data_IF_995052115566
#
_entry.id   IF_995052115566
#
_cell.length_a   1.000
_cell.length_b   1.000
_cell.length_c   1.000
_cell.angle_alpha   90.00
_cell.angle_beta   90.00
_cell.angle_gamma   90.00
#
_symmetry.space_group_name_H-M   'P 1'
#
loop_
_entity.id
_entity.type
_entity.pdbx_description
1 polymer ?
#
# COMPACT_ATOMS: atom_id res chain seq x y z
N UNK A 1 -5.54 -5.61 -19.14
CA UNK A 1 -4.89 -4.99 -19.28
C UNK A 1 -3.42 -5.18 -18.76
N UNK A 2 -2.22 -5.19 -18.59
CA UNK A 2 -1.12 -5.18 -18.33
C UNK A 2 -1.10 -4.81 -16.54
N UNK A 3 -0.64 -5.84 -16.16
CA UNK A 3 -0.77 -5.72 -14.41
C UNK A 3 0.34 -4.75 -13.57
N UNK A 4 1.02 -4.08 -14.88
CA UNK A 4 1.87 -3.25 -14.44
C UNK A 4 1.36 -1.77 -14.85
N UNK A 5 0.73 -1.87 -15.85
CA UNK A 5 -0.20 -0.68 -16.60
C UNK A 5 -1.12 -0.08 -15.31
N UNK A 6 -1.60 -0.90 -15.23
CA UNK A 6 -2.74 -0.98 -14.16
C UNK A 6 -2.52 -0.65 -13.23
N UNK A 7 -1.43 -0.76 -12.50
CA UNK A 7 -0.61 -0.25 -10.94
C UNK A 7 -0.08 1.36 -11.47
N UNK A 8 0.51 1.55 -12.59
CA UNK A 8 0.78 2.76 -12.92
C UNK A 8 -0.21 4.02 -13.34
N UNK A 9 -1.63 4.29 -12.85
CA UNK A 9 -2.64 4.22 -13.50
C UNK A 9 -3.55 4.93 -12.00
N UNK A 10 -3.41 3.38 -11.50
CA UNK A 10 -4.22 2.65 -9.84
C UNK A 10 -3.88 2.87 -8.86
N UNK A 11 -2.60 2.78 -8.51
CA UNK A 11 -2.02 2.63 -7.64
C UNK A 11 -2.41 3.61 -6.32
N UNK A 12 -2.33 4.90 -6.85
CA UNK A 12 -2.78 5.91 -5.87
C UNK A 12 -4.03 6.56 -5.41
N UNK A 13 -4.97 6.04 -6.89
CA UNK A 13 -6.03 6.33 -6.76
C UNK A 13 -6.69 5.78 -6.92
N UNK A 14 -6.42 4.38 -6.62
CA UNK A 14 -7.54 3.25 -6.00
C UNK A 14 -6.74 2.24 -5.03
N UNK A 15 -5.50 1.70 -5.03
CA UNK A 15 -5.12 1.22 -3.62
C UNK A 15 -5.28 2.22 -2.51
N UNK A 16 -3.91 3.25 -3.05
CA UNK A 16 -3.49 3.95 -1.50
C UNK A 16 -4.91 4.96 -0.99
N UNK A 17 -5.06 5.94 -1.75
CA UNK A 17 -6.26 7.14 -1.67
C UNK A 17 -7.41 6.25 -0.82
N UNK A 18 -8.01 4.77 -1.66
CA UNK A 18 -9.20 4.67 -0.81
C UNK A 18 -9.21 3.63 0.33
N UNK A 19 -7.80 3.39 0.43
CA UNK A 19 -7.20 2.60 1.37
C UNK A 19 -7.50 3.39 2.74
N UNK A 20 -6.90 4.75 2.42
CA UNK A 20 -6.80 6.10 3.49
C UNK A 20 -7.65 6.76 3.85
N UNK A 21 -8.73 6.95 3.14
CA UNK A 21 -9.81 7.25 3.62
C UNK A 21 -10.86 6.51 4.53
N UNK A 22 -10.31 5.02 4.42
CA UNK A 22 -10.99 4.01 5.36
C UNK A 22 -10.27 3.42 6.58
N UNK A 23 -9.44 4.14 6.79
CA UNK A 23 -8.41 4.25 8.26
C UNK A 23 -9.35 5.33 9.22
N UNK A 24 -9.68 4.80 10.66
CA UNK A 24 -10.47 5.39 11.91
C UNK A 24 -9.06 6.02 12.12
N UNK A 25 -9.45 6.96 12.46
CA UNK A 25 -8.55 8.58 12.99
C UNK A 25 -9.35 9.20 14.28
N UNK A 26 -10.15 8.85 14.48
CA UNK A 26 -10.95 9.84 15.37
C UNK A 26 -10.33 9.55 16.87
N UNK A 27 -9.71 8.72 17.09
CA UNK A 27 -8.86 8.81 18.49
C UNK A 27 -8.10 8.88 18.79
N UNK A 28 -7.09 9.41 17.73
CA UNK A 28 -5.75 9.61 16.96
C UNK A 28 -5.29 10.94 17.88
N UNK A 29 -4.05 11.34 18.50
CA UNK A 29 -3.52 12.32 18.27
C UNK A 29 -2.66 13.42 17.24
N UNK A 30 -2.77 14.38 16.92
CA UNK A 30 -2.21 15.64 15.52
C UNK A 30 -0.83 14.71 15.11
N UNK A 31 0.19 14.71 15.88
CA UNK A 31 1.49 14.44 15.53
C UNK A 31 0.91 12.74 15.14
N UNK A 32 0.43 12.05 15.11
CA UNK A 32 0.00 10.96 14.69
C UNK A 32 -0.52 10.76 13.50
N UNK A 33 -1.49 11.62 13.33
CA UNK A 33 -2.15 12.03 12.03
C UNK A 33 -1.25 13.02 10.97
N UNK A 34 -0.16 13.56 11.50
CA UNK A 34 0.73 14.01 10.20
C UNK A 34 1.49 13.45 10.15
N UNK A 35 1.80 12.60 11.41
CA UNK A 35 3.40 11.15 10.64
C UNK A 35 1.93 10.44 9.36
N UNK A 36 1.28 10.06 9.72
CA UNK A 36 0.07 9.45 8.92
C UNK A 36 -0.13 9.40 7.58
N UNK A 37 -0.33 11.15 7.71
CA UNK A 37 -0.30 11.80 6.05
C UNK A 37 1.08 11.87 5.42
N UNK A 38 2.05 12.09 6.07
CA UNK A 38 3.80 12.02 5.82
C UNK A 38 3.86 10.83 5.09
N UNK A 39 3.53 9.89 5.89
CA UNK A 39 3.78 8.49 5.08
C UNK A 39 2.89 8.13 3.71
N UNK A 40 1.51 8.98 4.26
CA UNK A 40 0.81 8.42 2.46
C UNK A 40 1.26 9.28 1.63
N UNK A 41 1.95 10.04 2.00
CA UNK A 41 2.30 11.43 0.53
C UNK A 41 3.83 10.58 0.12
N UNK A 42 4.80 10.22 0.77
CA UNK A 42 5.67 9.06 0.66
C UNK A 42 4.82 7.53 -0.39
N UNK A 43 4.15 7.01 0.01
CA UNK A 43 3.27 6.12 -0.62
C UNK A 43 2.63 6.23 -1.62
N UNK A 44 2.52 7.68 -2.06
CA UNK A 44 1.87 8.08 -3.26
C UNK A 44 3.06 8.49 -4.34
N UNK A 45 4.30 8.90 -3.72
CA UNK A 45 5.30 8.83 -4.51
C UNK A 45 5.53 7.29 -5.12
N UNK A 46 5.29 6.32 -4.26
CA UNK A 46 5.65 4.98 -5.23
C UNK A 46 4.99 4.73 -6.72
N UNK A 47 3.79 5.59 -6.91
CA UNK A 47 3.56 5.51 -8.15
C UNK A 47 4.53 5.89 -9.37
N UNK A 48 5.26 7.08 -9.04
CA UNK A 48 5.80 7.12 -9.86
C UNK A 48 7.48 6.81 -9.86
N UNK A 49 7.75 5.83 -9.07
CA UNK A 49 8.86 4.43 -9.11
C UNK A 49 8.29 3.38 -9.72
N UNK A 50 6.72 3.32 -9.82
CA UNK A 50 6.13 2.15 -10.85
C UNK A 50 6.43 2.44 -12.11
N UNK A 51 5.85 3.97 -13.12
CA UNK A 51 5.90 4.58 -13.75
C UNK A 51 7.26 4.21 -14.55
N UNK A 52 7.87 4.90 -13.54
CA UNK A 52 9.41 5.07 -14.56
C UNK A 52 10.05 3.66 -14.49
N UNK A 53 10.31 2.59 -13.63
CA UNK A 53 10.75 1.10 -13.84
C UNK A 53 9.64 0.38 -13.33
N UNK A 54 8.94 -0.22 -14.51
CA UNK A 54 7.96 -1.29 -13.89
C UNK A 54 8.18 -2.34 -13.56
N UNK A 55 9.71 -2.95 -13.78
CA UNK A 55 10.07 -4.49 -13.64
C UNK A 55 10.80 -4.22 -12.32
N UNK A 56 11.13 -3.12 -11.64
CA UNK A 56 10.65 -3.27 -9.90
C UNK A 56 9.73 -2.98 -8.96
N UNK A 57 8.47 -2.91 -9.79
CA UNK A 57 7.31 -3.14 -8.88
C UNK A 57 7.42 -3.93 -7.62
N UNK A 58 8.00 -5.22 -7.77
CA UNK A 58 7.78 -6.19 -7.09
C UNK A 58 8.52 -5.96 -5.90
N UNK A 59 9.60 -4.88 -6.19
CA UNK A 59 11.04 -4.68 -4.88
C UNK A 59 10.42 -3.69 -4.32
N UNK A 60 9.43 -3.03 -4.88
CA UNK A 60 8.85 -1.49 -4.81
C UNK A 60 7.70 -2.17 -3.29
N UNK A 61 6.99 -2.78 -3.69
CA UNK A 61 5.82 -3.92 -2.96
C UNK A 61 6.79 -4.59 -2.12
N UNK A 62 8.06 -5.32 -1.88
CA UNK A 62 8.14 -6.13 -0.89
C UNK A 62 9.31 -5.50 -0.07
N UNK A 63 9.96 -4.21 -0.77
CA UNK A 63 11.21 -2.83 0.16
C UNK A 63 10.15 -2.08 0.57
N UNK A 64 10.19 -1.02 -0.17
CA UNK A 64 9.97 0.46 0.00
C UNK A 64 8.55 0.33 0.93
N UNK A 65 7.42 0.03 0.24
CA UNK A 65 5.70 -0.35 0.90
C UNK A 65 6.24 -1.00 2.34
N UNK A 66 6.61 -2.22 2.79
CA UNK A 66 7.01 -2.69 3.80
C UNK A 66 7.85 -2.17 4.78
N UNK A 67 8.66 -1.19 4.19
CA UNK A 67 9.09 -0.65 5.47
C UNK A 67 8.62 0.49 6.12
N UNK A 68 7.38 1.53 4.99
CA UNK A 68 6.49 2.21 5.69
C UNK A 68 5.87 1.35 6.09
N UNK A 69 5.26 0.48 6.00
CA UNK A 69 4.61 -0.92 7.20
C UNK A 69 5.36 -0.72 8.53
N UNK A 70 6.64 -0.94 8.44
CA UNK A 70 7.15 -1.38 9.56
C UNK A 70 7.17 0.00 10.41
N UNK A 71 7.63 1.35 9.75
CA UNK A 71 7.51 2.54 10.66
C UNK A 71 6.61 2.86 10.85
N UNK A 72 5.39 2.60 10.28
CA UNK A 72 3.99 3.29 11.03
C UNK A 72 3.17 2.05 12.12
N UNK A 73 3.17 0.77 11.81
CA UNK A 73 3.62 -0.12 13.06
C UNK A 73 4.40 0.22 14.45
N UNK A 74 5.30 0.55 14.19
CA UNK A 74 6.07 0.96 15.58
C UNK A 74 5.23 1.77 16.32
N UNK A 75 4.18 2.57 15.57
CA UNK A 75 3.73 3.56 16.06
C UNK A 75 2.48 3.51 16.53
N UNK A 76 1.70 2.90 15.80
CA UNK A 76 0.41 2.20 15.91
C UNK A 76 -0.02 1.09 14.84
N UNK A 77 -0.41 0.07 15.43
CA UNK A 77 0.05 -1.75 14.69
C UNK A 77 -1.71 -1.50 14.27
N UNK A 78 -2.50 -1.07 14.61
CA UNK A 78 -3.67 -1.28 13.98
C UNK A 78 -3.94 -0.19 12.98
N UNK A 79 -3.82 1.08 12.75
CA UNK A 79 -4.01 1.84 12.16
C UNK A 79 -3.19 1.42 11.11
N UNK A 80 -1.23 0.47 10.83
CA UNK A 80 -0.76 0.44 10.28
C UNK A 80 -1.28 -1.05 9.59
N UNK A 81 -1.85 -1.78 10.25
CA UNK A 81 -2.55 -2.81 9.58
C UNK A 81 -3.55 -2.52 8.91
N UNK A 82 -4.80 -1.50 9.14
CA UNK A 82 -6.00 -0.93 8.40
C UNK A 82 -5.32 -0.59 6.97
N UNK A 83 -4.86 0.37 7.03
CA UNK A 83 -3.77 0.92 6.01
C UNK A 83 -3.01 -0.15 4.78
N UNK A 84 -2.12 -0.78 5.52
CA UNK A 84 -1.70 -1.65 4.59
C UNK A 84 -1.88 -2.73 4.13
N UNK A 85 -3.03 -3.31 4.85
CA UNK A 85 -3.71 -4.35 4.15
C UNK A 85 -5.02 -3.96 3.27
N UNK A 86 -5.63 -2.65 3.65
CA UNK A 86 -6.49 -1.73 2.60
C UNK A 86 -5.61 -1.81 1.61
N UNK A 87 -4.70 -1.02 1.06
CA UNK A 87 -3.81 -1.21 -0.19
C UNK A 87 -3.76 -2.03 -0.51
N UNK A 88 -3.04 -3.41 -0.42
CA UNK A 88 -2.94 -4.50 -0.70
C UNK A 88 -4.25 -5.43 -1.43
N UNK A 89 -5.36 -5.34 -0.19
CA UNK A 89 -6.58 -5.91 -0.62
C UNK A 89 -6.93 -4.85 -2.38
N UNK A 90 -7.38 -3.53 -1.74
CA UNK A 90 -7.66 -2.11 -3.32
C UNK A 90 -7.19 -3.03 -3.97
N UNK A 91 -5.41 -3.33 -4.47
CA UNK A 91 -4.77 -3.63 -5.28
C UNK A 91 -4.79 -4.80 -5.75
N UNK A 92 -5.85 -6.02 -4.98
CA UNK A 92 -6.91 -7.56 -5.58
C UNK A 92 -7.72 -7.62 -6.26
N UNK A 93 -8.56 -6.36 -5.95
CA UNK A 93 -9.67 -5.68 -6.44
C UNK A 93 -9.67 -5.34 -8.03
N UNK A 94 -8.34 -5.40 -8.67
CA UNK A 94 -7.92 -4.95 -9.98
C UNK A 94 -7.78 -6.69 -10.28
N UNK A 95 -8.32 -7.31 -11.63
CA UNK A 95 -8.13 -7.75 -11.77
C UNK A 95 -7.20 -8.45 -13.08
N UNK A 96 -6.71 -7.58 -13.32
CA UNK A 96 -4.94 -7.79 -13.68
C UNK A 96 -3.91 -8.21 -12.93
N UNK A 97 -4.33 -7.51 -11.81
CA UNK A 97 -2.98 -7.78 -10.98
C UNK A 97 -3.50 -9.73 -9.83
N UNK A 98 -4.76 -9.30 -9.66
CA UNK A 98 -5.27 -10.54 -9.03
C UNK A 98 -4.93 -11.99 -9.51
N UNK A 99 -4.74 -12.15 -10.66
CA UNK A 99 -4.49 -12.89 -11.84
C UNK A 99 -2.99 -13.41 -12.33
N UNK A 100 -2.28 -12.58 -11.86
CA UNK A 100 -0.80 -11.99 -12.77
C UNK A 100 -0.12 -12.80 -10.95
N UNK A 101 1.27 -13.06 -11.71
CA UNK A 101 2.24 -12.94 -10.69
C UNK A 101 2.50 -12.20 -9.21
N UNK A 102 1.97 -10.90 -9.88
CA UNK A 102 1.90 -9.53 -9.01
C UNK A 102 1.17 -9.63 -7.77
N UNK A 103 -0.06 -10.57 -8.63
CA UNK A 103 -0.94 -11.06 -7.26
C UNK A 103 -0.58 -12.01 -6.13
N UNK A 104 0.01 -12.47 -6.57
CA UNK A 104 0.67 -13.89 -5.58
C UNK A 104 1.61 -13.52 -4.37
N UNK A 105 2.62 -12.35 -4.91
CA UNK A 105 3.34 -11.50 -4.25
C UNK A 105 1.93 -10.63 -3.51
N UNK A 106 1.59 -9.64 -3.66
CA UNK A 106 0.44 -8.89 -2.97
C UNK A 106 0.01 -9.74 -1.85
N UNK A 107 -0.61 -11.34 -2.07
CA UNK A 107 -1.31 -12.09 -1.39
C UNK A 107 -0.55 -12.21 -0.07
N UNK A 108 0.79 -12.56 -0.38
CA UNK A 108 1.96 -12.98 0.31
C UNK A 108 2.11 -12.09 1.33
N UNK A 109 2.34 -11.00 1.04
CA UNK A 109 2.50 -9.24 1.82
C UNK A 109 1.04 -9.37 2.80
N UNK A 110 0.26 -9.80 2.05
CA UNK A 110 -1.23 -9.21 3.00
C UNK A 110 -0.58 -10.24 4.16
N UNK A 111 -0.70 -11.76 4.02
CA UNK A 111 -0.79 -12.75 4.67
C UNK A 111 0.14 -12.45 5.36
N UNK A 112 1.63 -11.82 5.68
CA UNK A 112 2.60 -11.24 6.20
C UNK A 112 1.97 -10.04 7.71
N UNK A 113 0.92 -9.05 6.94
CA UNK A 113 0.51 -7.83 7.30
C UNK A 113 -0.71 -8.52 8.38
N UNK A 114 -1.58 -9.25 8.01
CA UNK A 114 -2.87 -9.79 8.95
C UNK A 114 -2.32 -11.23 9.94
N UNK A 115 -0.99 -11.82 9.55
CA UNK A 115 -0.77 -12.70 10.68
C UNK A 115 0.35 -11.46 12.24
N UNK A 116 0.82 -10.33 11.69
CA UNK A 116 1.74 -9.82 12.94
C UNK A 116 0.82 -9.45 13.63
#
# INVERSE_FOLDING_TARGET
>A
MDPLKALQYRFVRYCVNRAYVNVDLSNKPAEFVNLLDDVVDELRDLEHLIAEDPNKTEQILTGELMEKYRLLRERDKDVAKALFSGILRNCLELEEISESKLGDTIRRLLDEIEKS
#
